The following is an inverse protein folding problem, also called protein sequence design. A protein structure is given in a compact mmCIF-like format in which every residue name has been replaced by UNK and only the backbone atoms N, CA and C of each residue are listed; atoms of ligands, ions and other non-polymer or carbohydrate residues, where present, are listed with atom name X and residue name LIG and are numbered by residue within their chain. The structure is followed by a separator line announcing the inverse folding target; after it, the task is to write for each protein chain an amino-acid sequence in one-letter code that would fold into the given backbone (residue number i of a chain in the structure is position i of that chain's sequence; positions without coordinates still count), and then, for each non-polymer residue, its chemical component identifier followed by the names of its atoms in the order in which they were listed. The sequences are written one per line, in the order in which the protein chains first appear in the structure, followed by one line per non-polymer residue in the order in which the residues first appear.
data_IF_936445730688
#
_entry.id   IF_936445730688
#
_cell.length_a   1.000
_cell.length_b   1.000
_cell.length_c   1.000
_cell.angle_alpha   90.00
_cell.angle_beta   90.00
_cell.angle_gamma   90.00
#
_symmetry.space_group_name_H-M   'P 1'
#
loop_
_entity.id
_entity.type
_entity.pdbx_description
1 polymer ?
#
# COMPACT_ATOMS: atom_id res chain seq x y z
N UNK A 1 1.78 8.41 24.25
CA UNK A 1 0.77 8.33 23.07
C UNK A 1 0.59 8.03 22.73
N UNK A 2 -0.63 6.68 22.65
CA UNK A 2 -0.39 5.66 21.64
C UNK A 2 -0.64 6.10 20.36
N UNK A 3 0.13 5.28 19.66
CA UNK A 3 0.33 5.97 17.91
C UNK A 3 -1.12 5.06 17.26
N UNK A 4 -1.79 5.49 16.74
CA UNK A 4 -2.71 5.40 15.81
C UNK A 4 -2.35 4.55 14.76
N UNK A 5 -3.32 3.50 14.22
CA UNK A 5 -2.83 2.50 13.14
C UNK A 5 -2.60 3.41 11.53
N UNK A 6 -3.47 4.79 11.40
CA UNK A 6 -2.60 5.14 10.39
C UNK A 6 -1.13 5.55 10.25
N UNK A 7 -0.75 6.31 11.22
CA UNK A 7 0.08 7.20 12.00
C UNK A 7 1.26 6.20 11.68
N UNK A 8 1.28 4.96 12.23
CA UNK A 8 2.11 3.76 12.40
C UNK A 8 2.56 3.60 10.88
N UNK A 9 1.67 2.99 10.42
CA UNK A 9 1.60 2.96 8.36
C UNK A 9 2.51 4.02 7.85
N UNK A 10 2.23 5.39 8.02
CA UNK A 10 2.85 6.73 7.81
C UNK A 10 4.39 6.40 8.16
N UNK A 11 4.45 6.00 9.41
CA UNK A 11 6.12 6.11 9.97
C UNK A 11 6.69 5.15 9.40
N UNK A 12 6.09 3.93 9.42
CA UNK A 12 6.75 2.57 8.51
C UNK A 12 6.99 3.01 7.23
N UNK A 13 6.38 3.28 6.45
CA UNK A 13 6.19 4.04 5.39
C UNK A 13 7.22 5.28 5.17
N UNK A 14 7.35 6.02 5.86
CA UNK A 14 8.57 7.30 6.28
C UNK A 14 9.99 6.49 6.59
N UNK A 15 10.19 5.47 7.03
CA UNK A 15 11.46 4.72 7.63
C UNK A 15 12.08 3.91 6.43
N UNK A 16 11.16 3.33 5.51
CA UNK A 16 11.22 2.80 4.31
C UNK A 16 11.69 4.26 3.02
N UNK A 17 10.96 5.43 2.71
CA UNK A 17 11.91 6.41 2.36
C UNK A 17 13.00 6.88 2.68
N UNK A 18 13.29 7.12 3.92
CA UNK A 18 14.64 8.01 4.41
C UNK A 18 15.76 6.51 4.02
N UNK A 19 15.62 5.33 3.87
CA UNK A 19 16.48 3.78 3.86
C UNK A 19 16.50 3.99 2.15
N UNK A 20 15.60 4.15 1.25
CA UNK A 20 15.68 4.09 0.10
C UNK A 20 16.52 5.38 -0.23
N UNK A 21 16.51 6.15 0.47
CA UNK A 21 17.24 7.67 0.12
C UNK A 21 18.94 8.05 -0.08
N UNK A 22 18.73 6.49 0.66
CA UNK A 22 20.90 6.39 0.80
C UNK A 22 21.65 6.41 -0.49
N UNK A 23 22.13 7.39 -1.21
CA UNK A 23 22.88 7.76 -2.50
C UNK A 23 24.01 6.64 -2.58
N UNK A 24 24.16 5.63 -2.01
CA UNK A 24 24.70 4.10 -2.59
C UNK A 24 24.18 4.14 -3.78
N UNK A 25 25.68 3.64 -4.69
CA UNK A 25 25.38 3.30 -6.19
C UNK A 25 24.55 2.08 -6.39
N UNK A 26 23.45 1.80 -6.20
CA UNK A 26 22.94 0.57 -5.89
C UNK A 26 21.84 0.35 -6.96
N UNK A 27 21.78 -0.50 -7.50
CA UNK A 27 20.66 -0.54 -8.67
C UNK A 27 18.90 -0.71 -7.98
N UNK A 28 18.03 -0.32 -8.52
CA UNK A 28 16.67 0.06 -8.18
C UNK A 28 16.03 -0.96 -7.15
N UNK A 29 16.17 -2.23 -7.67
CA UNK A 29 16.38 -3.72 -6.62
C UNK A 29 16.33 -3.35 -5.18
N UNK A 30 17.87 -2.89 -5.38
CA UNK A 30 18.71 -2.99 -3.81
C UNK A 30 17.91 -2.31 -2.84
N UNK A 31 17.53 -0.58 -3.47
CA UNK A 31 16.61 0.40 -2.84
C UNK A 31 15.26 -0.12 -2.09
N UNK A 32 15.29 -0.77 -2.64
CA UNK A 32 13.61 -1.82 -2.22
C UNK A 32 13.64 -2.78 -1.24
N UNK A 33 14.60 -2.61 -1.60
CA UNK A 33 15.50 -4.33 -0.73
C UNK A 33 15.43 -3.14 0.63
N UNK A 34 16.02 -2.46 0.40
CA UNK A 34 17.06 -1.67 1.91
C UNK A 34 15.40 -0.92 2.37
N UNK A 35 14.54 -0.40 1.40
CA UNK A 35 13.19 0.37 2.28
C UNK A 35 12.56 -0.60 2.76
N UNK A 36 12.41 -2.03 2.52
CA UNK A 36 11.55 -3.11 3.23
C UNK A 36 12.41 -3.25 4.93
N UNK A 37 13.20 -3.81 4.19
CA UNK A 37 14.70 -4.54 5.53
C UNK A 37 14.10 -3.44 6.56
N UNK A 38 14.87 -1.90 6.30
CA UNK A 38 14.17 -0.81 7.25
C UNK A 38 12.71 -0.79 8.02
N UNK A 39 11.78 -0.79 7.23
CA UNK A 39 10.12 -0.68 7.89
C UNK A 39 10.07 -2.22 9.00
N UNK A 40 10.69 -3.66 8.59
CA UNK A 40 10.69 -4.53 8.95
C UNK A 40 11.52 -4.24 9.99
N UNK A 41 12.44 -3.91 9.95
CA UNK A 41 13.20 -3.62 11.79
C UNK A 41 12.56 -2.66 12.32
N UNK A 42 12.03 -1.84 11.92
CA UNK A 42 11.41 -0.50 12.81
C UNK A 42 9.87 -1.38 13.47
N UNK A 43 9.43 -2.29 12.28
CA UNK A 43 8.26 -2.61 13.03
C UNK A 43 8.28 -3.88 14.22
N UNK A 44 9.71 -4.76 14.14
CA UNK A 44 10.43 -5.37 15.18
C UNK A 44 10.43 -5.13 16.30
N UNK A 45 10.85 -3.15 16.12
CA UNK A 45 11.77 -2.77 17.79
C UNK A 45 10.55 -2.61 18.03
N UNK A 46 9.14 -2.28 17.44
CA UNK A 46 7.85 -1.68 18.11
C UNK A 46 7.17 -3.04 18.68
N UNK A 47 7.40 -4.22 18.60
CA UNK A 47 6.93 -5.26 19.07
C UNK A 47 5.83 -6.17 18.00
N UNK A 48 5.75 -5.83 16.88
CA UNK A 48 5.25 -6.29 15.53
C UNK A 48 5.65 -7.48 15.37
N UNK A 49 4.85 -8.53 15.16
CA UNK A 49 5.46 -9.87 13.57
C UNK A 49 5.46 -8.87 12.92
N UNK A 50 6.29 -9.25 11.64
CA UNK A 50 6.61 -9.32 10.53
C UNK A 50 6.36 -10.19 9.43
N UNK A 51 5.30 -10.65 8.09
CA UNK A 51 5.62 -11.53 7.46
C UNK A 51 5.73 -10.65 6.33
N UNK A 52 7.04 -11.19 5.57
CA UNK A 52 7.44 -10.44 4.50
C UNK A 52 7.03 -11.58 3.17
N UNK A 53 6.41 -10.67 2.20
CA UNK A 53 5.69 -11.63 0.82
C UNK A 53 6.61 -11.72 -0.32
N UNK A 54 6.74 -12.66 -0.97
CA UNK A 54 7.67 -12.73 -1.82
C UNK A 54 7.11 -11.79 -3.64
N UNK A 55 8.15 -11.18 -4.02
CA UNK A 55 7.48 -10.48 -5.19
C UNK A 55 7.09 -11.91 -6.26
N UNK A 56 5.58 -11.64 -6.61
CA UNK A 56 5.35 -13.07 -7.51
C UNK A 56 5.77 -11.92 -9.16
N UNK A 57 6.52 -12.53 -9.96
CA UNK A 57 6.76 -12.03 -11.26
C UNK A 57 5.73 -12.16 -12.22
N UNK A 58 5.18 -10.75 -12.95
CA UNK A 58 4.20 -10.97 -13.99
C UNK A 58 2.49 -11.37 -13.53
N UNK A 59 2.61 -10.74 -11.90
CA UNK A 59 0.96 -10.95 -11.90
C UNK A 59 0.31 -10.02 -11.96
N UNK A 60 -0.82 -10.09 -12.40
CA UNK A 60 -1.99 -9.18 -12.33
C UNK A 60 -2.41 -8.72 -10.99
N UNK A 61 -2.78 -7.28 -10.34
CA UNK A 61 -3.74 -7.09 -9.45
C UNK A 61 -4.50 -7.68 -9.18
N UNK A 62 -5.32 -8.62 -9.72
CA UNK A 62 -6.15 -9.64 -9.30
C UNK A 62 -5.34 -10.74 -8.52
N UNK A 63 -4.71 -11.09 -8.87
CA UNK A 63 -3.91 -11.94 -8.60
C UNK A 63 -3.08 -12.10 -7.18
N UNK A 64 -2.59 -10.87 -6.58
CA UNK A 64 -2.48 -10.19 -5.65
C UNK A 64 -3.18 -9.67 -4.66
N UNK A 65 -4.09 -9.51 -4.73
CA UNK A 65 -5.48 -8.93 -4.03
C UNK A 65 -6.15 -10.36 -3.17
N UNK A 66 -6.35 -10.99 -3.78
CA UNK A 66 -7.38 -11.97 -3.06
C UNK A 66 -6.33 -13.01 -1.97
N UNK A 67 -4.77 -13.31 -2.42
CA UNK A 67 -4.15 -14.17 -1.27
C UNK A 67 -3.45 -12.89 -0.71
N UNK A 68 -3.63 -12.18 -0.58
CA UNK A 68 -2.89 -11.45 0.74
C UNK A 68 -4.24 -10.65 1.43
N UNK A 69 -5.23 -10.41 1.41
CA UNK A 69 -6.72 -10.22 2.27
C UNK A 69 -6.78 -11.71 2.69
N UNK A 70 -7.18 -12.83 1.99
CA UNK A 70 -7.10 -14.02 3.04
C UNK A 70 -6.09 -14.01 3.92
N UNK A 71 -4.66 -14.03 3.55
CA UNK A 71 -3.71 -13.90 4.71
C UNK A 71 -3.72 -12.81 5.79
N UNK A 72 -4.37 -11.75 5.17
CA UNK A 72 -4.38 -10.92 6.32
C UNK A 72 -5.38 -11.03 6.99
N UNK A 73 -6.56 -11.90 6.94
CA UNK A 73 -7.22 -12.37 7.94
C UNK A 73 -7.20 -13.57 8.35
N UNK A 74 -6.11 -14.29 8.10
CA UNK A 74 -5.60 -15.60 8.75
C UNK A 74 -4.66 -15.06 9.78
N UNK A 75 -4.02 -14.04 9.69
CA UNK A 75 -2.82 -13.22 10.39
C UNK A 75 -3.03 -13.66 11.78
N UNK A 76 -2.76 -13.23 13.18
CA UNK A 76 -3.19 -12.50 14.18
C UNK A 76 -2.86 -11.35 14.22
N UNK A 77 -3.03 -10.98 15.46
CA UNK A 77 -3.15 -9.58 15.83
C UNK A 77 -1.91 -8.86 15.99
N UNK A 78 -1.55 -7.96 16.01
CA UNK A 78 0.07 -7.13 16.02
C UNK A 78 1.25 -7.68 15.24
N UNK A 79 0.46 -8.00 13.98
CA UNK A 79 1.23 -8.31 12.14
C UNK A 79 1.49 -7.47 11.62
N UNK A 80 2.40 -6.90 10.97
CA UNK A 80 2.25 -6.36 9.76
C UNK A 80 3.24 -7.46 8.58
N UNK A 81 2.01 -6.87 7.37
CA UNK A 81 2.90 -7.97 5.99
C UNK A 81 3.11 -7.22 5.12
N UNK A 82 4.51 -6.86 4.84
CA UNK A 82 5.09 -6.52 3.94
C UNK A 82 5.12 -6.61 2.47
N UNK A 83 5.05 -6.61 1.40
CA UNK A 83 5.15 -6.71 0.21
C UNK A 83 5.42 -5.52 -0.88
N UNK A 84 6.80 -5.77 -2.01
CA UNK A 84 6.78 -5.11 -2.92
C UNK A 84 6.18 -5.73 -4.01
N UNK A 85 5.84 -4.97 -4.95
CA UNK A 85 5.31 -6.30 -6.55
C UNK A 85 5.40 -5.09 -7.49
N UNK A 86 5.61 -5.28 -8.68
CA UNK A 86 5.18 -4.45 -9.76
C UNK A 86 4.28 -4.90 -10.97
N UNK A 87 2.84 -5.01 -10.14
CA UNK A 87 1.98 -6.02 -11.09
C UNK A 87 1.69 -5.33 -12.48
N UNK A 88 1.29 -5.64 -13.05
CA UNK A 88 0.77 -5.48 -14.62
C UNK A 88 -0.88 -4.82 -14.15
N UNK A 89 -0.79 -3.79 -14.70
CA UNK A 89 -2.06 -3.61 -15.11
C UNK A 89 -3.52 -3.76 -15.39
N UNK A 90 -4.30 -3.87 -15.01
CA UNK A 90 -5.53 -4.24 -15.64
C UNK A 90 -5.44 -4.06 -16.88
N UNK A 91 -5.65 -5.62 -17.91
CA UNK A 91 -5.81 -5.95 -19.33
C UNK A 91 -6.24 -4.43 -20.05
N UNK A 92 -5.02 -3.54 -20.87
CA UNK A 92 -5.68 -2.12 -21.23
C UNK A 92 -5.74 -1.27 -20.71
N UNK A 93 -5.39 -1.14 -19.39
CA UNK A 93 -5.20 -0.06 -18.72
C UNK A 93 -3.73 0.13 -18.40
N UNK A 94 -3.11 0.56 -18.85
CA UNK A 94 -1.35 0.18 -18.92
C UNK A 94 -1.03 1.66 -17.63
N UNK A 95 -1.73 2.34 -17.83
CA UNK A 95 -1.91 3.68 -17.31
C UNK A 95 -2.68 4.18 -15.88
N UNK A 96 -2.87 3.10 -15.20
CA UNK A 96 -3.54 2.90 -14.15
C UNK A 96 -1.98 3.61 -13.02
N UNK A 97 -2.67 3.59 -12.02
CA UNK A 97 -2.33 3.80 -10.70
C UNK A 97 -2.10 2.41 -10.41
N UNK A 98 -0.66 1.95 -9.98
CA UNK A 98 -0.68 0.47 -9.91
C UNK A 98 -1.10 -0.16 -8.12
N UNK A 99 -0.79 0.81 -7.28
CA UNK A 99 -1.00 0.99 -6.06
C UNK A 99 -2.17 1.55 -5.50
N UNK A 100 -2.47 2.17 -6.08
CA UNK A 100 -3.86 2.59 -5.87
C UNK A 100 -5.20 1.86 -6.14
N UNK A 101 -5.14 1.13 -7.15
CA UNK A 101 -6.03 0.41 -7.87
C UNK A 101 -5.72 -0.91 -7.10
N UNK A 102 -4.53 -1.74 -6.66
CA UNK A 102 -3.93 -2.64 -5.83
C UNK A 102 -5.34 -2.67 -4.44
N UNK A 103 -4.89 -1.39 -3.76
CA UNK A 103 -5.30 -1.21 -2.43
C UNK A 103 -6.67 -0.65 -2.47
N UNK A 104 -7.49 -0.72 -3.45
CA UNK A 104 -8.80 -0.08 -3.77
C UNK A 104 -9.32 -1.67 -3.69
N UNK A 105 -8.35 -2.77 -4.92
CA UNK A 105 -9.16 -4.06 -4.64
C UNK A 105 -8.43 -4.79 -3.39
N UNK A 106 -7.91 -4.69 -2.68
CA UNK A 106 -7.66 -4.90 -1.17
C UNK A 106 -8.85 -4.65 -0.56
N UNK A 107 -9.09 -3.57 -0.28
CA UNK A 107 -10.15 -2.96 0.13
C UNK A 107 -11.69 -3.75 0.23
N UNK A 108 -12.12 -4.05 -0.93
CA UNK A 108 -13.03 -4.58 -1.40
C UNK A 108 -12.92 -6.34 -1.52
N UNK A 109 -11.36 -6.69 -1.31
CA UNK A 109 -11.49 -8.36 -0.79
C UNK A 109 -11.73 -8.09 0.34
N UNK A 110 -11.41 -7.37 1.23
CA UNK A 110 -11.32 -7.18 2.47
C UNK A 110 -12.94 -7.02 3.41
N UNK A 111 -13.34 -5.90 2.40
CA UNK A 111 -14.96 -6.38 2.91
C UNK A 111 -15.42 -5.74 4.51
N UNK A 112 -14.31 -4.68 4.62
CA UNK A 112 -14.90 -3.76 5.93
C UNK A 112 -14.23 -4.93 7.42
N UNK A 113 -13.28 -5.65 6.53
CA UNK A 113 -12.49 -6.41 7.92
C UNK A 113 -11.91 -5.47 8.82
N UNK A 114 -12.92 -5.79 10.19
CA UNK A 114 -12.34 -5.15 11.19
C UNK A 114 -10.65 -5.42 11.43
N UNK A 115 -10.53 -4.08 12.24
CA UNK A 115 -8.62 -4.38 12.76
C UNK A 115 -7.87 -4.48 11.71
N UNK A 116 -7.85 -4.34 10.24
CA UNK A 116 -6.51 -4.21 9.32
C UNK A 116 -6.74 -3.12 8.79
N UNK A 117 -5.59 -2.49 8.77
CA UNK A 117 -5.39 -1.36 7.39
C UNK A 117 -4.36 -1.50 6.59
N UNK A 118 -4.09 -0.87 5.68
CA UNK A 118 -3.18 -0.97 4.77
C UNK A 118 -2.65 0.30 4.36
N UNK A 119 -1.26 0.48 3.56
CA UNK A 119 -0.98 1.28 2.84
C UNK A 119 -0.28 0.85 1.92
N UNK A 120 -0.30 1.71 0.73
CA UNK A 120 0.31 1.20 -0.57
C UNK A 120 0.80 2.40 -1.42
N UNK A 121 1.67 2.58 -1.60
CA UNK A 121 2.75 4.05 -2.34
C UNK A 121 3.62 3.62 -3.28
N UNK A 122 3.96 4.49 -3.68
CA UNK A 122 4.96 4.67 -4.64
C UNK A 122 5.56 5.72 -4.90
N UNK A 123 7.20 5.82 -4.98
CA UNK A 123 7.94 6.85 -5.09
C UNK A 123 8.17 7.34 -6.22
N UNK A 124 7.69 6.84 -7.63
CA UNK A 124 8.52 7.33 -9.00
C UNK A 124 7.29 8.29 -9.37
N UNK A 125 6.06 8.22 -8.64
CA UNK A 125 5.24 9.57 -8.54
C UNK A 125 4.12 9.34 -9.95
N UNK A 126 4.35 8.23 -10.89
CA UNK A 126 4.00 7.89 -11.90
C UNK A 126 2.44 7.28 -11.78
N UNK A 127 2.25 7.21 -10.34
CA UNK A 127 0.59 6.38 -10.18
C UNK A 127 -0.28 7.40 -10.10
N UNK A 128 -0.14 8.63 -9.94
CA UNK A 128 -1.35 9.63 -10.11
C UNK A 128 -0.53 10.85 -11.02
N UNK A 129 0.61 10.91 -11.89
CA UNK A 129 0.59 11.91 -12.36
C UNK A 129 1.44 12.68 -11.42
N UNK A 130 1.94 12.25 -10.46
CA UNK A 130 2.95 13.76 -9.65
C UNK A 130 2.25 13.77 -8.22
N UNK A 131 0.91 14.00 -8.31
CA UNK A 131 0.02 14.38 -7.49
C UNK A 131 -0.67 13.84 -5.61
N UNK A 132 0.17 12.45 -5.43
CA UNK A 132 -0.01 11.57 -4.04
C UNK A 132 1.22 10.51 -4.48
N UNK A 133 1.48 10.11 -3.03
CA UNK A 133 2.63 9.14 -3.61
C UNK A 133 1.66 7.99 -3.11
N UNK A 134 0.93 7.42 -3.28
CA UNK A 134 0.27 6.22 -2.52
C UNK A 134 -1.69 7.03 -1.76
N UNK A 135 -1.92 5.81 -0.63
CA UNK A 135 -3.21 6.18 0.22
C UNK A 135 -3.02 5.28 1.12
N UNK A 136 -3.69 5.41 2.12
CA UNK A 136 -4.48 4.30 3.46
C UNK A 136 -5.44 3.98 2.87
N UNK A 137 -5.81 2.73 3.64
CA UNK A 137 -7.43 1.67 3.46
C UNK A 137 -7.19 1.80 5.23
N UNK A 138 -8.56 2.33 5.58
CA UNK A 138 -9.12 1.76 6.77
C UNK A 138 -10.14 0.43 6.90
N UNK A 139 -10.32 -0.12 7.76
CA UNK A 139 -11.67 -0.88 8.00
C UNK A 139 -12.89 0.05 7.53
N UNK A 140 -12.89 0.90 7.89
CA UNK A 140 -14.47 1.50 7.50
C UNK A 140 -14.07 2.35 6.13
N UNK A 141 -13.28 2.79 4.90
CA UNK A 141 -13.03 2.88 4.06
C UNK A 141 -14.15 3.05 3.18
N UNK A 142 -14.75 1.79 2.95
CA UNK A 142 -15.92 1.20 2.04
C UNK A 142 -17.08 1.70 2.68
N UNK A 143 -17.08 2.14 3.85
CA UNK A 143 -18.57 2.89 4.52
C UNK A 143 -18.43 3.97 4.27
N UNK A 144 -17.32 4.88 4.08
CA UNK A 144 -16.94 6.35 4.02
C UNK A 144 -17.35 6.59 2.83
N UNK A 145 -17.12 5.26 1.22
CA UNK A 145 -17.11 5.66 0.32
C UNK A 145 -18.70 5.43 -0.08
N UNK A 146 -19.90 4.47 0.52
CA UNK A 146 -20.88 4.23 0.38
C UNK A 146 -21.64 5.35 0.33
N UNK A 147 -21.46 5.94 2.52
CA UNK A 147 -22.11 7.25 2.26
C UNK A 147 -21.98 8.67 1.77
N UNK A 148 -20.70 8.62 0.83
CA UNK A 148 -20.46 9.37 -0.13
C UNK A 148 -21.01 8.91 -1.68
N UNK A 149 -21.93 7.93 -1.89
CA UNK A 149 -22.48 7.79 -3.21
C UNK A 149 -21.88 7.09 -3.90
N UNK A 150 -20.51 6.70 -3.51
CA UNK A 150 -19.44 6.27 -4.88
C UNK A 150 -19.72 4.85 -4.24
N UNK A 151 -19.48 3.99 -6.03
CA UNK A 151 -19.59 2.67 -5.75
C UNK A 151 -18.12 2.22 -6.06
N UNK A 152 -17.36 1.52 -4.94
CA UNK A 152 -16.04 1.28 -5.21
C UNK A 152 -15.23 0.46 -6.12
N UNK A 153 -16.30 -0.82 -6.72
CA UNK A 153 -15.86 -1.84 -7.61
C UNK A 153 -15.74 -1.09 -9.27
N UNK A 154 -16.98 -0.67 -9.61
CA UNK A 154 -17.11 0.19 -10.67
C UNK A 154 -16.19 1.58 -10.86
N UNK A 155 -15.44 2.15 -9.30
CA UNK A 155 -14.24 2.84 -9.78
C UNK A 155 -13.17 2.38 -9.84
N UNK A 156 -12.77 1.09 -9.36
CA UNK A 156 -11.79 0.09 -9.60
C UNK A 156 -11.52 -0.17 -11.19
N UNK A 157 -13.16 -0.96 -11.50
CA UNK A 157 -12.81 -1.53 -13.00
C UNK A 157 -12.95 0.01 -13.84
N UNK A 158 -13.46 1.02 -13.59
CA UNK A 158 -12.69 2.40 -14.10
C UNK A 158 -11.56 3.14 -14.52
N UNK A 159 -10.66 2.61 -13.30
CA UNK A 159 -9.44 2.92 -13.33
C UNK A 159 -9.04 4.23 -12.41
N UNK A 160 -10.65 4.43 -11.82
CA UNK A 160 -10.82 5.70 -10.87
C UNK A 160 -9.92 5.42 -9.26
N UNK A 161 -9.43 4.56 -9.09
CA UNK A 161 -8.94 4.53 -7.73
C UNK A 161 -8.48 5.66 -7.04
N UNK A 162 -7.75 6.46 -7.65
CA UNK A 162 -6.97 8.24 -7.29
C UNK A 162 -8.33 8.88 -6.71
N UNK A 163 -10.03 8.99 -7.29
CA UNK A 163 -10.55 9.42 -6.81
C UNK A 163 -11.08 9.28 -5.71
N UNK A 164 -11.62 7.72 -5.98
CA UNK A 164 -11.51 7.18 -4.07
C UNK A 164 -11.08 7.85 -3.11
N UNK A 165 -9.82 7.43 -3.77
CA UNK A 165 -8.82 7.73 -1.65
C UNK A 165 -8.92 9.44 -1.73
N UNK A 166 -9.07 10.43 -2.96
CA UNK A 166 -9.08 11.28 -2.71
C UNK A 166 -10.28 11.80 -2.36
N UNK A 167 -11.83 11.45 -2.24
CA UNK A 167 -12.85 11.66 -1.93
C UNK A 167 -13.28 11.62 -0.44
N UNK A 168 -12.15 10.09 -0.20
CA UNK A 168 -11.86 10.02 1.51
C UNK A 168 -10.97 11.02 2.50
N UNK A 169 -10.47 11.42 1.54
CA UNK A 169 -8.59 12.04 2.48
C UNK A 169 -7.60 11.26 2.54
N UNK A 170 -7.47 10.40 2.17
CA UNK A 170 -7.06 9.12 2.76
C UNK A 170 -5.41 8.84 2.02
N UNK A 171 -5.23 10.20 0.93
CA UNK A 171 -3.97 10.23 -0.14
C UNK A 171 -3.00 10.51 0.86
N UNK A 172 -1.86 10.10 0.64
CA UNK A 172 -0.57 10.32 0.73
C UNK A 172 -0.26 11.59 0.52
N UNK A 173 0.81 12.66 0.94
CA UNK A 173 1.44 13.56 0.09
C UNK A 173 2.71 13.03 -0.89
N UNK A 174 2.51 13.46 -1.58
CA UNK A 174 3.93 13.07 -3.08
C UNK A 174 4.93 13.06 -2.08
N UNK A 175 6.20 12.02 -2.45
CA UNK A 175 6.84 11.59 -1.94
C UNK A 175 8.35 13.08 -2.46
N UNK A 176 9.03 12.91 -1.92
CA UNK A 176 10.32 13.19 -2.24
C UNK A 176 11.07 13.05 -3.53
N UNK A 177 11.37 13.86 -4.41
CA UNK A 177 12.41 13.88 -5.69
C UNK A 177 13.08 12.54 -5.42
N UNK A 178 14.11 13.03 -4.42
CA UNK A 178 15.09 12.11 -4.30
C UNK A 178 14.71 10.24 -4.07
N UNK A 179 13.44 10.23 -3.49
CA UNK A 179 13.44 8.38 -2.71
C UNK A 179 12.63 7.75 -4.44
N UNK A 180 13.34 6.36 -4.37
CA UNK A 180 13.02 5.52 -5.48
C UNK A 180 12.36 4.08 -4.81
N UNK A 181 11.60 4.48 -4.22
CA UNK A 181 11.19 2.62 -3.88
C UNK A 181 9.68 2.73 -4.47
N UNK A 182 9.68 1.15 -5.34
CA UNK A 182 8.90 0.81 -6.58
C UNK A 182 7.80 0.24 -5.96
N UNK A 183 6.73 0.40 -5.39
CA UNK A 183 5.86 -0.07 -4.83
C UNK A 183 6.00 -0.60 -3.40
N UNK A 184 5.67 0.57 -2.76
CA UNK A 184 5.96 0.09 -1.08
C UNK A 184 4.10 -0.37 -0.89
N UNK A 185 4.23 -1.47 0.11
CA UNK A 185 2.91 -2.15 0.87
C UNK A 185 2.69 -2.38 1.97
N UNK A 186 2.51 -2.00 3.04
CA UNK A 186 2.26 -2.79 4.57
C UNK A 186 0.50 -2.97 4.72
N UNK A 187 0.13 -4.05 5.43
CA UNK A 187 -1.10 -4.22 5.84
C UNK A 187 -0.73 -4.81 7.41
N UNK A 188 -1.59 -3.69 8.15
CA UNK A 188 -1.26 -4.13 9.46
C UNK A 188 -2.44 -4.90 10.30
N UNK A 189 -2.23 -5.62 10.87
CA UNK A 189 -3.32 -6.64 11.60
C UNK A 189 -3.10 -6.36 12.93
N UNK A 190 -4.47 -6.02 13.62
CA UNK A 190 -4.30 -5.47 15.23
C UNK A 190 -5.24 -6.40 16.33
#
# INVERSE_FOLDING_TARGET
MTQTPPDLLRQLYQTALAASADRQPHPSRDRSAAALSAATAMASDLGLETIQLETVPDAGIPALVRPHADLARATPPGTVIFSSANPHGLRGQDNLSRNLSYLLGLGLALDGARDIWALAADTDGLDSGGTAAGALLHPDSLSRALALGLEPGGLLEQGQAPLFFASLGDLLPPAPAEARIRDFRAILVL
#
